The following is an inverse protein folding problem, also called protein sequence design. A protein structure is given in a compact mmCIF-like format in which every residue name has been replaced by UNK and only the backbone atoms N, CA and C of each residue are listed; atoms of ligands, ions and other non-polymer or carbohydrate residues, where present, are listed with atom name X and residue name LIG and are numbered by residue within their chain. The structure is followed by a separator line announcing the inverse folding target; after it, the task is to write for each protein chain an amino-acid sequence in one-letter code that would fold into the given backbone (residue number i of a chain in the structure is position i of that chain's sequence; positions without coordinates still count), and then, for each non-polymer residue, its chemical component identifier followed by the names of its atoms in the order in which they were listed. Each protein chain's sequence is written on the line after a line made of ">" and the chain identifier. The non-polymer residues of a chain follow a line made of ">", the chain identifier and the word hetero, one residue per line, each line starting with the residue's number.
data_IF_546040568639
#
_entry.id   IF_546040568639
#
_cell.length_a   1.000
_cell.length_b   1.000
_cell.length_c   1.000
_cell.angle_alpha   90.00
_cell.angle_beta   90.00
_cell.angle_gamma   90.00
#
_symmetry.space_group_name_H-M   'P 1'
#
loop_
_entity.id
_entity.type
_entity.pdbx_description
1 polymer ?
#
# COMPACT_ATOMS: atom_id res chain seq x y z
N UNK A 1 -32.65 -20.58 32.90
CA UNK A 1 -32.19 -18.93 31.92
C UNK A 1 -30.69 -19.16 31.54
N UNK A 2 -31.20 -19.59 30.19
CA UNK A 2 -30.00 -18.68 29.12
C UNK A 2 -30.75 -19.57 27.46
N UNK A 3 -31.73 -18.66 27.49
CA UNK A 3 -32.26 -18.68 25.76
C UNK A 3 -31.58 -17.56 25.33
N UNK A 4 -29.95 -18.02 24.69
CA UNK A 4 -29.01 -17.41 24.40
C UNK A 4 -29.58 -17.58 22.77
N UNK A 5 -29.66 -16.32 22.10
CA UNK A 5 -29.72 -16.62 20.32
C UNK A 5 -28.54 -17.45 20.27
N UNK A 6 -28.67 -18.93 20.14
CA UNK A 6 -27.54 -19.08 19.18
C UNK A 6 -26.50 -18.41 18.03
N UNK A 7 -25.92 -17.83 17.71
CA UNK A 7 -25.02 -17.28 16.42
C UNK A 7 -24.98 -18.77 16.42
N UNK A 8 -25.51 -19.72 15.35
CA UNK A 8 -24.28 -20.46 14.99
C UNK A 8 -23.34 -20.38 14.42
N UNK A 9 -22.30 -21.07 14.33
CA UNK A 9 -21.01 -21.24 13.43
C UNK A 9 -21.14 -21.05 12.32
N UNK A 10 -22.33 -21.85 11.89
CA UNK A 10 -22.40 -22.22 10.61
C UNK A 10 -22.96 -20.78 9.90
N UNK A 11 -23.94 -20.19 10.55
CA UNK A 11 -24.28 -18.94 9.84
C UNK A 11 -23.59 -17.93 10.01
N UNK A 12 -22.47 -17.87 11.09
CA UNK A 12 -21.78 -16.68 10.66
C UNK A 12 -20.46 -17.60 10.05
N UNK A 13 -19.97 -18.58 9.85
CA UNK A 13 -19.35 -18.99 8.51
C UNK A 13 -20.24 -18.49 7.01
N UNK A 14 -21.05 -18.91 7.15
CA UNK A 14 -22.37 -18.94 5.46
C UNK A 14 -21.82 -16.87 5.51
N UNK A 15 -22.16 -16.29 6.50
CA UNK A 15 -22.03 -14.67 6.14
C UNK A 15 -20.34 -14.35 5.73
N UNK A 16 -19.74 -15.00 6.52
CA UNK A 16 -18.04 -14.47 6.23
C UNK A 16 -17.84 -15.45 4.62
N UNK A 17 -18.51 -16.22 4.75
CA UNK A 17 -17.95 -17.17 2.92
C UNK A 17 -18.94 -15.70 1.97
N UNK A 18 -20.16 -15.81 2.47
CA UNK A 18 -20.82 -14.87 1.52
C UNK A 18 -19.86 -13.36 1.07
N UNK A 19 -19.55 -12.40 2.50
CA UNK A 19 -18.86 -11.52 2.54
C UNK A 19 -17.43 -11.62 1.35
N UNK A 20 -17.02 -12.32 1.46
CA UNK A 20 -15.49 -12.98 0.61
C UNK A 20 -16.00 -13.32 -0.61
N UNK A 21 -16.93 -13.39 -0.84
CA UNK A 21 -17.29 -13.84 -2.40
C UNK A 21 -17.84 -12.30 -2.65
N UNK A 22 -18.29 -11.54 -2.20
CA UNK A 22 -18.81 -10.80 -2.66
C UNK A 22 -18.19 -9.17 -2.42
N UNK A 23 -16.82 -9.49 -1.79
CA UNK A 23 -16.01 -8.25 -1.02
C UNK A 23 -15.49 -7.68 -2.41
N UNK A 24 -15.43 -6.29 -2.37
CA UNK A 24 -14.97 -5.93 -3.74
C UNK A 24 -14.01 -4.44 -3.15
N UNK A 25 -12.81 -3.98 -3.95
CA UNK A 25 -11.82 -3.19 -3.50
C UNK A 25 -12.60 -1.54 -3.17
N UNK A 26 -13.81 -1.70 -3.49
CA UNK A 26 -14.13 -0.22 -2.71
C UNK A 26 -14.94 -0.94 -1.30
N UNK A 27 -15.24 -1.94 -1.31
CA UNK A 27 -16.56 -2.41 -0.05
C UNK A 27 -15.33 -3.12 1.09
N UNK A 28 -14.14 -3.53 0.74
CA UNK A 28 -13.23 -4.51 1.52
C UNK A 28 -12.75 -3.79 2.83
N UNK A 29 -13.07 -2.48 3.28
CA UNK A 29 -12.58 -1.95 4.70
C UNK A 29 -14.58 -2.51 5.62
N UNK A 30 -15.27 -2.10 4.68
CA UNK A 30 -16.39 -2.40 5.96
C UNK A 30 -16.41 -3.94 5.77
N UNK A 31 -16.77 -4.53 4.75
CA UNK A 31 -16.13 -5.70 4.55
C UNK A 31 -15.82 -6.86 6.08
N UNK A 32 -14.54 -6.07 6.17
CA UNK A 32 -14.12 -6.85 7.04
C UNK A 32 -14.41 -6.15 8.66
N UNK A 33 -14.62 -5.08 8.61
CA UNK A 33 -15.85 -4.53 9.88
C UNK A 33 -16.66 -5.63 10.05
N UNK A 34 -17.69 -5.67 9.34
CA UNK A 34 -18.87 -6.49 9.57
C UNK A 34 -18.45 -8.08 9.72
N UNK A 35 -17.59 -8.45 9.64
CA UNK A 35 -16.98 -9.40 9.60
C UNK A 35 -16.31 -9.59 11.23
N UNK A 36 -15.35 -8.84 11.51
CA UNK A 36 -15.25 -8.40 12.89
C UNK A 36 -16.52 -8.79 13.95
N UNK A 37 -16.88 -7.86 13.82
CA UNK A 37 -18.28 -7.87 14.39
C UNK A 37 -19.41 -9.13 14.50
N UNK A 38 -19.10 -10.05 13.20
CA UNK A 38 -19.62 -11.53 13.57
C UNK A 38 -18.63 -12.40 14.42
N UNK A 39 -16.90 -11.93 14.10
CA UNK A 39 -16.19 -12.76 15.03
C UNK A 39 -16.53 -12.58 16.64
N UNK A 40 -17.16 -11.51 16.75
CA UNK A 40 -17.35 -11.07 18.63
C UNK A 40 -18.32 -11.40 18.98
N UNK A 41 -19.28 -11.97 18.07
CA UNK A 41 -20.73 -12.98 18.58
C UNK A 41 -20.20 -14.09 18.63
N UNK A 42 -19.02 -14.51 18.35
CA UNK A 42 -18.51 -15.91 18.93
C UNK A 42 -18.17 -16.38 20.27
N UNK A 43 -18.95 -17.23 21.15
CA UNK A 43 -18.31 -17.26 22.46
C UNK A 43 -17.29 -18.39 22.77
N UNK A 44 -17.24 -18.90 21.87
CA UNK A 44 -15.93 -20.18 21.64
C UNK A 44 -14.54 -19.77 21.25
N UNK A 45 -13.79 -20.21 21.67
CA UNK A 45 -12.48 -19.96 20.74
C UNK A 45 -12.23 -20.66 19.87
N UNK A 46 -12.63 -22.41 19.59
CA UNK A 46 -12.23 -22.95 18.38
C UNK A 46 -13.48 -22.69 17.38
N UNK A 47 -14.42 -21.97 17.94
CA UNK A 47 -15.39 -21.37 16.33
C UNK A 47 -14.65 -20.09 16.08
N UNK A 48 -14.00 -19.28 17.29
CA UNK A 48 -13.38 -17.95 16.12
C UNK A 48 -12.18 -18.70 15.60
N UNK A 49 -11.53 -19.39 16.04
CA UNK A 49 -10.50 -20.10 15.06
C UNK A 49 -10.94 -20.49 13.72
N UNK A 50 -11.90 -21.70 13.76
CA UNK A 50 -12.32 -22.24 12.37
C UNK A 50 -12.62 -20.88 11.58
N UNK A 51 -13.35 -19.84 11.92
CA UNK A 51 -13.80 -18.31 10.91
C UNK A 51 -12.17 -17.55 10.95
N UNK A 52 -11.44 -17.28 11.36
CA UNK A 52 -10.62 -16.33 11.46
C UNK A 52 -9.70 -17.28 10.49
N UNK A 53 -9.52 -17.80 9.79
CA UNK A 53 -9.28 -18.77 8.28
C UNK A 53 -9.71 -17.71 6.87
N UNK A 54 -10.85 -16.98 7.05
CA UNK A 54 -12.01 -16.31 6.21
C UNK A 54 -11.17 -14.63 6.67
N UNK A 55 -11.02 -14.33 7.82
CA UNK A 55 -9.89 -12.97 8.25
C UNK A 55 -8.78 -13.05 7.66
N UNK A 56 -7.82 -14.13 7.22
CA UNK A 56 -6.93 -14.23 6.76
C UNK A 56 -6.64 -14.01 5.03
N UNK A 57 -7.83 -14.35 4.54
CA UNK A 57 -8.39 -14.34 3.08
C UNK A 57 -8.56 -13.64 2.87
N UNK A 58 -9.57 -12.41 3.66
CA UNK A 58 -9.71 -11.36 3.50
C UNK A 58 -8.60 -10.11 3.52
N UNK A 59 -7.60 -10.51 4.67
CA UNK A 59 -6.74 -9.45 5.00
C UNK A 59 -5.41 -9.53 3.70
N UNK A 60 -5.52 -10.60 2.92
CA UNK A 60 -4.33 -11.15 1.85
C UNK A 60 -5.07 -10.02 0.83
N UNK A 61 -6.53 -10.37 0.12
CA UNK A 61 -7.23 -9.95 -1.02
C UNK A 61 -7.10 -8.00 -0.71
N UNK A 62 -7.36 -7.91 0.89
CA UNK A 62 -6.77 -6.29 1.09
C UNK A 62 -5.79 -6.22 0.80
N UNK A 63 -4.20 -6.39 1.42
CA UNK A 63 -3.15 -6.27 0.98
C UNK A 63 -2.80 -6.31 -0.64
N UNK A 64 -3.27 -7.32 -1.33
CA UNK A 64 -3.12 -6.82 -2.86
C UNK A 64 -3.88 -6.09 -3.65
N UNK A 65 -4.87 -5.75 -3.04
CA UNK A 65 -5.14 -4.09 -3.55
C UNK A 65 -4.95 -3.10 -3.15
N UNK A 66 -4.27 -2.92 -2.56
CA UNK A 66 -3.59 -1.42 -1.52
C UNK A 66 -2.11 -1.31 -2.11
N UNK A 67 -1.61 -2.95 -2.52
CA UNK A 67 -0.45 -2.86 -3.15
C UNK A 67 -0.30 -2.49 -4.96
N UNK A 68 -1.90 -3.15 -5.57
CA UNK A 68 -2.18 -2.75 -6.83
C UNK A 68 -2.51 -1.23 -6.66
N UNK A 69 -3.21 -0.57 -6.09
CA UNK A 69 -3.80 0.83 -6.45
C UNK A 69 -1.73 1.67 -5.86
N UNK A 70 -0.82 1.35 -4.97
CA UNK A 70 0.31 2.11 -5.07
C UNK A 70 1.18 1.86 -6.50
N UNK A 71 0.79 0.55 -6.80
CA UNK A 71 2.02 0.06 -7.84
C UNK A 71 1.26 1.28 -9.13
N UNK A 72 0.11 1.10 -9.33
CA UNK A 72 -0.38 2.61 -10.66
C UNK A 72 -0.15 3.99 -9.96
N UNK A 73 -0.29 3.99 -8.79
CA UNK A 73 -0.19 5.43 -8.19
C UNK A 73 1.56 5.43 -8.11
N UNK A 74 2.21 4.75 -8.27
CA UNK A 74 3.76 5.28 -8.48
C UNK A 74 3.95 5.24 -10.00
N UNK A 75 3.56 4.58 -10.82
CA UNK A 75 3.56 4.68 -12.71
C UNK A 75 2.87 6.05 -13.26
N UNK A 76 2.03 6.72 -12.32
CA UNK A 76 1.43 7.97 -12.89
C UNK A 76 2.12 9.14 -12.61
N UNK A 77 3.29 8.52 -10.98
CA UNK A 77 4.00 9.90 -10.94
C UNK A 77 5.33 9.91 -11.62
N UNK A 78 5.86 8.46 -11.94
CA UNK A 78 7.20 7.98 -12.78
C UNK A 78 6.98 8.92 -14.37
N UNK A 79 5.49 8.66 -14.91
CA UNK A 79 5.20 8.97 -16.52
C UNK A 79 5.06 10.93 -16.21
N UNK A 80 4.72 11.44 -15.03
CA UNK A 80 4.58 12.56 -14.94
C UNK A 80 6.06 13.74 -14.40
N UNK A 81 6.88 12.97 -13.68
CA UNK A 81 7.68 13.90 -13.68
C UNK A 81 9.32 13.64 -15.12
N UNK A 82 8.58 12.98 -15.75
CA UNK A 82 9.30 12.77 -17.06
C UNK A 82 9.00 14.19 -17.82
N UNK A 83 7.65 14.51 -18.14
CA UNK A 83 7.59 15.86 -18.82
C UNK A 83 8.10 17.34 -18.06
N UNK A 84 7.90 16.96 -17.01
CA UNK A 84 8.44 18.99 -16.18
C UNK A 84 9.98 18.86 -16.27
N UNK A 85 10.40 18.07 -17.02
CA UNK A 85 12.30 17.97 -17.08
C UNK A 85 12.93 18.58 -18.44
N UNK A 86 12.23 18.65 -19.76
CA UNK A 86 12.18 18.68 -20.90
C UNK A 86 12.16 20.42 -20.83
N UNK A 87 11.16 21.07 -20.17
CA UNK A 87 10.85 22.36 -20.39
C UNK A 87 12.03 23.46 -20.12
N UNK A 88 12.63 23.19 -19.09
CA UNK A 88 13.91 24.25 -18.44
C UNK A 88 14.91 24.11 -18.81
N UNK A 89 15.69 23.61 -20.10
CA UNK A 89 16.58 23.46 -20.41
C UNK A 89 17.09 24.05 -21.79
N UNK A 90 16.01 25.14 -22.27
CA UNK A 90 16.67 25.93 -23.34
C UNK A 90 17.11 27.65 -23.18
N UNK A 91 17.25 27.79 -21.75
CA UNK A 91 17.28 29.38 -21.50
C UNK A 91 18.97 29.30 -20.84
N UNK A 92 19.77 29.43 -21.37
CA UNK A 92 21.29 30.44 -20.14
C UNK A 92 22.62 29.73 -19.96
N UNK A 93 23.14 29.49 -21.16
CA UNK A 93 24.35 29.57 -21.23
C UNK A 93 25.22 30.33 -21.83
N UNK A 94 25.39 31.87 -22.12
CA UNK A 94 25.39 32.21 -22.51
C UNK A 94 27.54 32.61 -22.14
N UNK A 95 27.82 31.94 -22.96
CA UNK A 95 29.70 32.18 -23.40
C UNK A 95 30.02 33.74 -23.64
N UNK A 96 30.61 34.14 -22.71
CA UNK A 96 31.84 34.98 -23.11
C UNK A 96 32.68 35.13 -21.07
N UNK A 97 33.96 34.63 -22.08
CA UNK A 97 35.42 35.04 -22.29
C UNK A 97 35.36 35.64 -21.25
N UNK A 98 36.36 35.61 -19.99
CA UNK A 98 37.29 35.99 -19.40
C UNK A 98 38.56 34.97 -18.68
N UNK A 99 39.23 35.39 -18.94
CA UNK A 99 41.00 35.20 -19.21
C UNK A 99 41.70 34.73 -17.33
N UNK A 100 41.95 33.62 -16.97
CA UNK A 100 42.49 33.24 -16.12
C UNK A 100 43.41 32.23 -15.99
N UNK A 101 44.85 33.23 -16.26
CA UNK A 101 45.95 32.83 -16.99
C UNK A 101 46.40 31.53 -15.44
N UNK A 102 46.95 30.52 -16.25
CA UNK A 102 47.52 29.27 -15.18
C UNK A 102 48.83 29.61 -14.61
N UNK A 103 48.94 29.07 -12.84
CA UNK A 103 50.00 29.63 -12.59
C UNK A 103 50.60 28.09 -11.55
N UNK A 104 51.10 27.45 -11.93
CA UNK A 104 51.51 26.27 -11.58
C UNK A 104 53.34 26.54 -10.93
N UNK A 105 53.50 26.95 -9.98
CA UNK A 105 54.65 26.88 -9.14
C UNK A 105 53.99 25.52 -7.84
N UNK A 106 54.37 24.57 -7.37
CA UNK A 106 54.49 23.80 -6.33
C UNK A 106 56.11 23.60 -6.49
N UNK A 107 57.00 23.61 -5.74
CA UNK A 107 58.46 23.47 -5.99
C UNK A 107 58.90 23.08 -4.32
N UNK A 108 58.70 21.91 -3.77
CA UNK A 108 58.79 20.96 -2.67
C UNK A 108 60.41 20.43 -3.64
N UNK A 109 61.46 20.60 -2.64
CA UNK A 109 62.85 19.92 -3.32
C UNK A 109 63.45 20.34 -2.76
N UNK A 110 64.56 19.89 -1.90
CA UNK A 110 65.69 20.23 -1.57
C UNK A 110 66.32 22.10 -1.21
N UNK A 111 67.39 21.82 -0.06
CA UNK A 111 68.41 20.66 0.33
C UNK A 111 68.50 21.73 2.17
#
# INVERSE_FOLDING_TARGET
>A
MQDRVMTTVASVRAELKRLYNETTPATIEQDLARAIALLKQLDDEAQRAQVAVYMDGLSQIRSEWILARRVRARKKHATGKISVKAVTATAGARNTKRTGKPRPKNKHSSS
#
